data_IF_540200899004
#
_entry.id   IF_540200899004
#
_cell.length_a   1.000
_cell.length_b   1.000
_cell.length_c   1.000
_cell.angle_alpha   90.00
_cell.angle_beta   90.00
_cell.angle_gamma   90.00
#
_symmetry.space_group_name_H-M   'P 1'
#
loop_
_entity.id
_entity.type
_entity.pdbx_description
1 polymer ?
#
# COMPACT_ATOMS: atom_id res chain seq x y z
N UNK A 1 -12.10 11.92 -3.25
CA UNK A 1 -13.03 10.61 -3.33
C UNK A 1 -11.96 9.62 -2.49
N UNK A 2 -12.79 8.74 -2.29
CA UNK A 2 -11.54 7.40 -1.96
C UNK A 2 -11.50 6.67 -3.08
N UNK A 3 -10.39 6.23 -3.15
CA UNK A 3 -10.10 5.50 -4.18
C UNK A 3 -10.14 3.90 -3.78
N UNK A 4 -9.50 3.72 -2.31
CA UNK A 4 -10.07 2.64 -1.59
C UNK A 4 -11.13 2.34 -0.42
N UNK A 5 -11.57 1.62 -0.26
CA UNK A 5 -12.41 1.66 1.38
C UNK A 5 -13.17 0.48 1.40
N UNK A 6 -12.23 0.33 2.82
CA UNK A 6 -12.54 -1.34 3.49
C UNK A 6 -13.43 -0.99 4.00
N UNK A 7 -14.19 -1.91 4.63
CA UNK A 7 -15.48 -1.98 5.88
C UNK A 7 -15.63 -3.06 6.18
N UNK A 8 -15.46 -3.43 7.72
CA UNK A 8 -15.89 -4.44 8.67
C UNK A 8 -14.85 -5.65 7.99
N UNK A 9 -13.36 -5.52 7.72
CA UNK A 9 -12.35 -5.94 7.26
C UNK A 9 -11.97 -7.26 8.62
N UNK A 10 -12.19 -8.13 8.25
CA UNK A 10 -11.84 -8.73 9.44
C UNK A 10 -10.74 -10.42 8.66
N UNK A 11 -9.91 -10.99 9.39
CA UNK A 11 -9.53 -12.15 9.21
C UNK A 11 -8.82 -12.86 10.13
N UNK A 12 -9.49 -14.18 9.96
CA UNK A 12 -9.17 -15.63 11.29
C UNK A 12 -8.65 -16.51 10.28
N UNK A 13 -7.58 -16.76 10.68
CA UNK A 13 -6.33 -17.63 9.83
C UNK A 13 -7.15 -19.30 10.70
N UNK A 14 -7.16 -20.34 9.52
CA UNK A 14 -7.02 -21.50 9.99
C UNK A 14 -8.43 -21.75 10.42
N UNK A 15 -9.48 -20.98 10.15
CA UNK A 15 -10.69 -21.71 10.52
C UNK A 15 -11.77 -21.81 9.25
N UNK A 16 -12.77 -22.73 9.26
CA UNK A 16 -13.72 -22.59 8.85
C UNK A 16 -14.22 -21.63 8.91
N UNK A 17 -15.62 -21.39 7.71
CA UNK A 17 -16.40 -20.48 8.06
C UNK A 17 -17.54 -20.29 9.58
N UNK A 18 -17.71 -21.52 9.74
CA UNK A 18 -18.60 -21.35 10.83
C UNK A 18 -17.50 -21.37 12.47
N UNK A 19 -16.11 -21.92 12.41
CA UNK A 19 -15.02 -21.60 13.36
C UNK A 19 -15.12 -20.24 13.45
N UNK A 20 -14.80 -19.13 12.03
CA UNK A 20 -14.45 -18.23 12.02
C UNK A 20 -15.29 -17.27 12.39
N UNK A 21 -16.83 -17.82 12.47
CA UNK A 21 -17.98 -17.01 12.96
C UNK A 21 -17.80 -16.93 14.48
N UNK A 22 -17.83 -18.23 15.10
CA UNK A 22 -17.60 -18.37 16.19
C UNK A 22 -16.47 -17.10 16.76
N UNK A 23 -15.40 -17.30 16.51
CA UNK A 23 -13.72 -16.39 16.98
C UNK A 23 -14.31 -15.08 16.86
N UNK A 24 -15.36 -14.39 15.85
CA UNK A 24 -15.46 -12.64 15.38
C UNK A 24 -16.52 -12.53 16.33
N UNK A 25 -17.68 -13.55 16.93
CA UNK A 25 -18.45 -13.26 18.27
C UNK A 25 -18.16 -13.16 19.64
N UNK A 26 -17.14 -13.71 19.76
CA UNK A 26 -16.19 -13.55 21.12
C UNK A 26 -15.40 -12.23 20.58
N UNK A 27 -14.85 -11.68 19.68
CA UNK A 27 -14.17 -10.31 19.75
C UNK A 27 -15.19 -9.31 19.48
N UNK A 28 -16.56 -9.48 19.01
CA UNK A 28 -17.88 -8.17 18.97
C UNK A 28 -18.17 -8.45 20.58
N UNK A 29 -18.16 -9.56 21.25
CA UNK A 29 -17.86 -9.23 22.75
C UNK A 29 -16.97 -8.36 23.50
N UNK A 30 -16.04 -8.31 22.97
CA UNK A 30 -14.57 -6.83 23.23
C UNK A 30 -13.98 -8.24 23.67
N UNK A 31 -14.26 -9.51 23.53
CA UNK A 31 -12.70 -10.29 24.06
C UNK A 31 -11.70 -9.95 22.73
N UNK A 32 -9.99 -9.73 23.75
CA UNK A 32 -9.00 -9.88 23.01
C UNK A 32 -8.75 -10.54 22.19
N UNK A 33 -7.88 -10.46 20.83
CA UNK A 33 -7.25 -11.32 20.05
C UNK A 33 -6.64 -12.61 21.15
N UNK A 34 -5.75 -12.37 21.71
CA UNK A 34 -4.42 -13.17 22.45
C UNK A 34 -5.81 -14.30 23.18
N UNK A 35 -6.72 -13.56 24.29
CA UNK A 35 -7.59 -14.62 24.52
C UNK A 35 -8.51 -15.45 23.65
N UNK A 36 -9.14 -14.85 22.55
CA UNK A 36 -9.87 -15.98 21.42
C UNK A 36 -8.73 -16.53 21.22
N UNK A 37 -7.86 -16.50 20.63
CA UNK A 37 -6.60 -17.57 20.12
C UNK A 37 -6.50 -18.51 21.24
N UNK A 38 -6.42 -18.50 22.38
CA UNK A 38 -6.41 -19.13 23.52
C UNK A 38 -7.47 -20.02 23.73
N UNK A 39 -8.71 -19.69 23.46
CA UNK A 39 -10.29 -20.10 23.93
C UNK A 39 -10.48 -21.23 22.45
N UNK A 40 -9.80 -20.93 21.95
CA UNK A 40 -10.74 -21.00 19.57
C UNK A 40 -9.62 -21.95 19.28
N UNK A 41 -7.97 -21.80 19.52
CA UNK A 41 -7.35 -21.95 18.89
C UNK A 41 -6.84 -21.26 17.12
N UNK A 42 -7.65 -20.20 16.82
CA UNK A 42 -7.51 -20.06 16.14
C UNK A 42 -6.60 -18.12 16.09
N UNK A 43 -6.42 -18.38 15.05
CA UNK A 43 -5.56 -16.44 14.67
C UNK A 43 -5.97 -15.88 14.82
N UNK A 44 -6.40 -14.87 15.28
CA UNK A 44 -6.83 -13.43 14.61
C UNK A 44 -6.21 -12.45 14.11
N UNK A 45 -6.38 -12.27 12.54
CA UNK A 45 -5.31 -11.30 11.97
C UNK A 45 -5.84 -9.78 11.68
N UNK A 46 -7.10 -9.78 11.10
CA UNK A 46 -7.95 -8.65 11.53
C UNK A 46 -9.13 -8.94 11.83
N UNK A 47 -9.66 -7.40 12.68
CA UNK A 47 -10.77 -7.54 13.19
C UNK A 47 -11.68 -6.13 13.34
N UNK A 48 -12.56 -6.29 11.76
CA UNK A 48 -13.68 -4.91 11.74
C UNK A 48 -12.35 -3.66 11.32
N UNK A 49 -11.81 -3.72 10.71
CA UNK A 49 -11.24 -2.56 10.03
C UNK A 49 -11.81 -2.00 9.11
N UNK A 50 -12.31 -0.50 9.44
CA UNK A 50 -12.98 0.56 8.03
C UNK A 50 -11.66 1.24 8.03
N UNK A 51 -11.39 1.52 6.84
CA UNK A 51 -10.33 2.07 6.59
C UNK A 51 -10.56 3.00 5.08
N UNK A 52 -10.42 4.59 5.01
CA UNK A 52 -10.67 5.12 3.75
C UNK A 52 -9.03 5.72 3.27
N UNK A 53 -8.61 5.39 1.66
CA UNK A 53 -7.47 6.02 1.54
C UNK A 53 -8.10 6.81 0.23
N UNK A 54 -7.65 7.91 -0.02
CA UNK A 54 -8.00 9.12 -1.01
C UNK A 54 -7.47 8.93 -2.13
N UNK A 55 -7.76 9.06 -2.93
CA UNK A 55 -6.71 8.82 -4.79
C UNK A 55 -5.54 9.99 -4.37
N UNK A 56 -4.45 10.08 -4.90
CA UNK A 56 -3.20 10.54 -4.60
C UNK A 56 -2.54 11.03 -3.69
N UNK A 57 -3.08 10.36 -2.00
CA UNK A 57 -2.68 10.53 -1.65
C UNK A 57 -1.58 9.42 -0.99
N UNK A 58 -0.44 9.42 -0.38
CA UNK A 58 0.52 8.65 0.40
C UNK A 58 0.05 8.12 2.06
N UNK A 59 -0.62 7.31 2.30
CA UNK A 59 -1.15 6.85 2.98
C UNK A 59 -0.29 5.45 3.91
N UNK A 60 -0.07 5.90 5.12
CA UNK A 60 0.79 4.83 5.94
C UNK A 60 0.16 4.18 6.62
N UNK A 61 0.48 3.02 7.05
CA UNK A 61 -0.48 2.15 8.11
C UNK A 61 0.92 1.16 8.79
N UNK A 62 0.74 1.62 10.14
CA UNK A 62 1.63 1.17 11.40
C UNK A 62 1.42 0.64 12.04
N UNK A 63 2.20 -0.24 13.34
CA UNK A 63 2.20 -1.13 13.82
C UNK A 63 3.24 -1.97 14.25
N UNK A 64 3.01 -2.44 15.29
CA UNK A 64 3.99 -4.29 15.74
C UNK A 64 4.12 -4.68 14.93
N UNK A 65 5.08 -5.65 15.31
CA UNK A 65 5.12 -6.88 14.11
C UNK A 65 3.71 -7.75 14.65
N UNK A 66 3.33 -8.35 14.15
CA UNK A 66 2.25 -9.47 14.20
C UNK A 66 0.34 -8.68 13.92
N UNK A 67 0.76 -7.28 14.30
CA UNK A 67 -0.43 -6.33 14.16
C UNK A 67 -1.02 -6.50 12.77
N UNK A 68 -1.06 -7.03 12.01
CA UNK A 68 -1.71 -7.53 10.62
C UNK A 68 -2.05 -6.89 9.65
N UNK A 69 -0.63 -5.85 9.14
CA UNK A 69 0.24 -4.82 8.43
C UNK A 69 -0.37 -5.11 6.87
N UNK A 70 0.61 -6.34 6.87
CA UNK A 70 0.80 -6.95 5.65
C UNK A 70 -0.13 -7.99 5.52
N UNK A 71 -1.86 -8.32 6.07
CA UNK A 71 -2.69 -9.05 5.89
C UNK A 71 -3.32 -8.22 5.33
N UNK A 72 -3.42 -6.85 5.67
CA UNK A 72 -4.69 -5.51 5.58
C UNK A 72 -4.09 -5.10 4.12
N UNK A 73 -2.93 -5.33 3.29
CA UNK A 73 -2.60 -5.14 2.40
C UNK A 73 -2.80 -6.19 1.36
N UNK A 74 -2.57 -7.23 1.39
CA UNK A 74 -2.98 -8.21 0.82
C UNK A 74 -4.14 -8.86 0.46
N UNK A 75 -5.14 -8.22 1.50
CA UNK A 75 -6.33 -8.14 0.99
C UNK A 75 -6.68 -7.03 0.01
N UNK A 76 -6.24 -5.96 0.16
CA UNK A 76 -6.87 -4.86 -1.14
C UNK A 76 -5.94 -4.88 -2.47
N UNK A 77 -4.87 -6.31 -2.59
CA UNK A 77 -4.38 -6.97 -3.72
C UNK A 77 -5.44 -8.19 -4.22
N UNK A 78 -5.88 -8.91 -2.81
CA UNK A 78 -6.79 -9.96 -2.76
C UNK A 78 -5.89 -11.27 -3.14
N UNK A 79 -4.82 -10.96 -2.77
CA UNK A 79 -3.87 -12.48 -2.46
C UNK A 79 -4.06 -13.02 -1.32
N UNK A 80 -4.95 -12.76 -0.19
CA UNK A 80 -5.39 -13.61 0.71
C UNK A 80 -6.76 -13.04 0.79
N UNK A 81 -7.71 -13.78 0.43
CA UNK A 81 -8.75 -13.50 1.29
C UNK A 81 -9.68 -13.07 2.11
N UNK A 82 -10.35 -11.86 2.79
CA UNK A 82 -10.55 -11.53 4.27
C UNK A 82 -11.59 -12.53 4.43
N UNK A 83 -11.99 -12.91 6.08
CA UNK A 83 -13.37 -13.63 6.67
C UNK A 83 -14.47 -13.01 6.33
N UNK A 84 -14.78 -11.54 6.33
CA UNK A 84 -15.89 -11.08 6.56
C UNK A 84 -15.58 -9.54 5.88
N UNK A 85 -16.16 -8.82 5.50
CA UNK A 85 -16.50 -7.19 5.29
C UNK A 85 -16.14 -7.25 3.47
N UNK A 86 -16.10 -5.55 3.50
CA UNK A 86 -16.22 -5.56 1.60
C UNK A 86 -14.75 -4.79 1.61
N UNK A 87 -14.31 -4.58 -0.03
CA UNK A 87 -13.04 -3.87 -0.18
C UNK A 87 -13.35 -3.62 -1.51
N UNK A 88 -13.50 -1.92 -1.48
CA UNK A 88 -14.02 -1.80 -2.87
C UNK A 88 -12.59 -0.45 -3.16
N UNK A 89 -12.55 -0.39 -4.40
CA UNK A 89 -11.70 0.36 -5.04
C UNK A 89 -12.14 0.78 -6.20
N UNK A 90 -11.98 2.19 -6.79
CA UNK A 90 -12.04 3.23 -7.80
C UNK A 90 -11.44 2.49 -8.83
N UNK A 91 -12.17 2.26 -10.20
CA UNK A 91 -11.18 1.27 -11.19
C UNK A 91 -11.11 2.32 -12.30
N UNK A 92 -12.18 3.28 -12.22
CA UNK A 92 -12.27 4.98 -13.00
C UNK A 92 -10.83 5.71 -14.00
N UNK A 93 -9.97 4.97 -12.71
CA UNK A 93 -8.62 5.79 -12.55
C UNK A 93 -8.00 5.22 -13.96
N UNK A 94 -7.78 4.03 -14.41
CA UNK A 94 -7.65 3.61 -15.19
C UNK A 94 -7.91 3.91 -16.85
N UNK A 95 -7.08 5.11 -17.00
CA UNK A 95 -6.94 5.80 -18.52
C UNK A 95 -7.25 7.30 -18.51
N UNK A 96 -6.31 8.31 -18.60
CA UNK A 96 -6.06 9.14 -18.75
C UNK A 96 -4.78 9.56 -19.26
N UNK A 97 -3.93 9.19 -19.04
CA UNK A 97 -2.11 9.02 -19.41
C UNK A 97 -1.11 8.14 -20.62
N UNK A 98 -2.25 7.80 -21.54
CA UNK A 98 -1.54 6.96 -22.41
C UNK A 98 -2.37 7.56 -24.09
N UNK A 99 -2.36 9.29 -24.11
CA UNK A 99 -1.47 9.71 -25.03
C UNK A 99 -1.19 11.43 -24.62
N UNK A 100 -0.31 11.67 -25.04
CA UNK A 100 0.42 13.38 -25.51
C UNK A 100 0.31 13.92 -24.11
N UNK A 101 1.28 13.67 -23.01
CA UNK A 101 1.94 15.05 -22.19
C UNK A 101 3.22 15.35 -22.67
N UNK A 102 3.65 15.34 -23.89
CA UNK A 102 4.72 16.21 -23.98
C UNK A 102 4.75 17.78 -24.80
N UNK A 103 4.26 18.30 -23.90
CA UNK A 103 4.48 19.88 -23.81
C UNK A 103 2.99 20.35 -23.08
N UNK A 104 3.43 20.88 -21.91
CA UNK A 104 2.92 21.85 -21.05
C UNK A 104 3.08 22.62 -19.63
N UNK A 105 4.59 22.93 -19.33
CA UNK A 105 4.42 23.21 -18.01
C UNK A 105 5.36 24.61 -18.37
N UNK A 106 3.99 25.64 -17.73
CA UNK A 106 4.23 27.06 -17.50
C UNK A 106 2.55 27.62 -17.33
N UNK A 107 1.95 27.76 -16.14
CA UNK A 107 2.58 29.10 -15.26
C UNK A 107 1.62 29.70 -14.07
N UNK A 108 2.34 29.44 -12.62
CA UNK A 108 1.56 30.85 -12.06
C UNK A 108 0.15 30.19 -10.97
N UNK A 109 0.50 30.16 -9.51
CA UNK A 109 0.12 30.94 -8.70
C UNK A 109 -1.32 31.50 -8.33
N UNK A 110 -1.39 31.27 -7.25
CA UNK A 110 -2.12 32.17 -6.65
C UNK A 110 -2.77 31.52 -5.25
N UNK A 111 -2.53 32.08 -3.97
CA UNK A 111 -3.11 31.71 -2.73
C UNK A 111 -4.30 31.98 -2.29
N UNK A 112 -5.24 31.52 -1.13
CA UNK A 112 -6.17 32.13 0.03
C UNK A 112 -6.37 30.92 0.71
N UNK A 113 -6.48 31.20 2.24
CA UNK A 113 -6.88 30.42 2.99
C UNK A 113 -8.56 30.20 3.55
N UNK A 114 -8.66 29.57 4.45
CA UNK A 114 -9.67 29.17 5.69
C UNK A 114 -10.89 29.86 5.66
N UNK A 115 -11.93 28.79 6.48
CA UNK A 115 -11.78 28.34 7.51
C UNK A 115 -12.57 26.90 8.10
N UNK A 116 -11.77 26.28 9.19
CA UNK A 116 -12.14 25.34 9.84
C UNK A 116 -13.37 24.48 10.22
N UNK A 117 -14.28 23.84 10.28
CA UNK A 117 -14.98 23.14 11.38
C UNK A 117 -14.94 22.38 11.42
N UNK A 118 -15.39 21.47 12.44
CA UNK A 118 -15.14 20.31 13.35
C UNK A 118 -16.49 19.47 13.30
N UNK A 119 -15.78 18.21 13.55
CA UNK A 119 -16.91 16.80 14.29
C UNK A 119 -18.09 16.20 12.79
N UNK A 120 -17.28 15.12 12.25
CA UNK A 120 -17.95 14.15 11.33
C UNK A 120 -17.38 12.84 10.79
N UNK A 121 -17.33 11.77 10.67
CA UNK A 121 -16.78 10.82 10.09
C UNK A 121 -17.36 11.98 8.79
N UNK A 122 -15.99 11.63 8.18
CA UNK A 122 -16.07 12.45 6.16
C UNK A 122 -16.93 11.21 5.72
N UNK A 123 -18.36 11.53 5.63
CA UNK A 123 -19.24 11.14 4.31
C UNK A 123 -18.28 11.27 2.98
N UNK A 124 -17.48 10.52 2.72
CA UNK A 124 -16.20 11.14 1.36
C UNK A 124 -17.48 9.55 0.59
N UNK A 125 -18.25 9.98 -0.30
CA UNK A 125 -18.58 9.35 -0.93
C UNK A 125 -17.69 8.46 -2.20
N UNK A 126 -18.06 7.01 -1.81
CA UNK A 126 -17.84 6.07 -2.64
C UNK A 126 -18.10 6.98 -4.23
N UNK A 127 -17.27 6.75 -5.05
CA UNK A 127 -17.49 7.01 -6.65
C UNK A 127 -18.03 6.15 -7.05
N UNK A 128 -19.11 6.60 -8.01
CA UNK A 128 -20.15 5.71 -8.70
C UNK A 128 -18.95 4.11 -9.80
N UNK A 129 -18.32 4.21 -10.06
CA UNK A 129 -17.01 3.42 -10.00
C UNK A 129 -16.32 2.72 -9.17
N UNK A 130 -16.44 3.25 -8.14
CA UNK A 130 -16.00 1.65 -7.42
C UNK A 130 -16.83 0.53 -7.27
N UNK A 131 -15.99 -0.82 -7.12
CA UNK A 131 -16.21 -2.08 -7.65
C UNK A 131 -15.93 -2.85 -6.27
N UNK A 132 -16.79 -3.36 -5.37
CA UNK A 132 -16.13 -4.36 -4.78
C UNK A 132 -15.02 -5.71 -4.80
N UNK A 133 -14.04 -6.10 -4.86
CA UNK A 133 -12.56 -7.14 -5.45
C UNK A 133 -13.03 -7.80 -4.67
N UNK A 134 -13.74 -8.04 -4.33
CA UNK A 134 -14.29 -9.76 -3.46
C UNK A 134 -15.12 -10.41 -4.51
N UNK A 135 -16.04 -9.35 -5.59
CA UNK A 135 -16.95 -10.12 -6.25
C UNK A 135 -16.40 -10.44 -7.45
N UNK A 136 -15.20 -10.04 -7.46
CA UNK A 136 -14.21 -10.49 -8.99
C UNK A 136 -14.37 -11.85 -9.47
N UNK A 137 -14.52 -12.11 -10.07
CA UNK A 137 -14.05 -14.05 -10.63
C UNK A 137 -12.62 -13.61 -11.44
N UNK A 138 -11.67 -14.80 -11.45
CA UNK A 138 -10.39 -15.06 -11.92
C UNK A 138 -10.03 -14.30 -13.05
N UNK A 139 -10.67 -13.64 -14.03
CA UNK A 139 -10.26 -12.54 -15.01
C UNK A 139 -10.54 -11.46 -14.56
N UNK A 140 -11.55 -11.07 -14.08
CA UNK A 140 -11.66 -9.63 -13.41
C UNK A 140 -10.36 -9.67 -12.39
N UNK A 141 -10.12 -10.10 -11.19
CA UNK A 141 -9.43 -10.37 -10.46
C UNK A 141 -7.72 -10.47 -11.52
N UNK A 142 -7.66 -10.65 -12.14
CA UNK A 142 -6.26 -10.65 -12.90
C UNK A 142 -5.92 -9.72 -13.73
N UNK A 143 -7.29 -9.24 -13.97
CA UNK A 143 -7.59 -7.97 -14.93
C UNK A 143 -6.93 -6.79 -14.04
N UNK A 144 -7.74 -6.21 -12.80
CA UNK A 144 -7.77 -5.72 -11.69
C UNK A 144 -5.76 -5.41 -11.49
N UNK A 145 -4.98 -6.58 -10.92
CA UNK A 145 -3.76 -6.58 -10.85
C UNK A 145 -3.04 -6.83 -11.78
N UNK A 146 -3.45 -6.42 -12.74
CA UNK A 146 -2.38 -6.20 -14.11
C UNK A 146 -2.43 -4.53 -14.71
N UNK A 147 -4.17 -3.77 -14.06
CA UNK A 147 -4.26 -2.75 -14.78
C UNK A 147 -4.48 -1.43 -13.49
N UNK A 148 -4.85 -1.94 -12.41
CA UNK A 148 -5.79 -1.28 -11.40
C UNK A 148 -3.92 -1.18 -9.66
N UNK A 149 -3.65 -2.24 -9.90
CA UNK A 149 -2.70 -2.24 -8.18
C UNK A 149 -1.09 -2.71 -8.63
N UNK A 150 -0.44 -1.87 -8.28
CA UNK A 150 1.03 -3.02 -8.01
C UNK A 150 1.35 -3.19 -6.78
N UNK A 151 2.40 -3.95 -6.79
CA UNK A 151 3.28 -4.39 -5.31
C UNK A 151 4.32 -4.36 -5.20
N UNK A 152 5.10 -3.66 -3.92
CA UNK A 152 6.46 -3.94 -3.30
C UNK A 152 6.54 -5.06 -2.73
N UNK A 153 6.83 -5.73 -2.26
CA UNK A 153 7.07 -6.81 -1.45
C UNK A 153 8.34 -6.66 -0.62
N UNK A 154 8.51 -6.78 0.94
CA UNK A 154 9.48 -6.59 1.65
C UNK A 154 10.60 -7.57 1.41
N UNK A 155 10.40 -8.87 1.16
CA UNK A 155 11.42 -9.16 0.16
C UNK A 155 11.40 -9.64 -1.08
N UNK A 156 12.48 -8.50 -1.98
CA UNK A 156 12.36 -7.78 -3.31
C UNK A 156 11.29 -8.76 -4.18
N UNK A 157 11.19 -10.02 -3.81
CA UNK A 157 10.44 -10.65 -5.31
C UNK A 157 10.99 -11.05 -6.75
N UNK A 158 11.81 -10.32 -6.73
CA UNK A 158 13.05 -10.72 -8.21
C UNK A 158 13.23 -12.12 -8.56
N UNK A 159 12.76 -12.21 -9.41
CA UNK A 159 13.09 -13.95 -10.30
C UNK A 159 14.46 -13.68 -10.38
N UNK A 160 14.96 -14.77 -10.03
CA UNK A 160 16.49 -14.53 -9.65
C UNK A 160 16.94 -15.38 -11.10
N UNK A 161 16.34 -16.07 -12.04
CA UNK A 161 16.70 -16.72 -13.43
C UNK A 161 16.54 -15.52 -14.19
N UNK A 162 16.05 -14.60 -14.03
CA UNK A 162 15.56 -13.10 -15.12
C UNK A 162 16.87 -12.15 -14.46
N UNK A 163 17.32 -11.34 -15.66
CA UNK A 163 18.00 -10.28 -15.69
C UNK A 163 17.20 -8.94 -14.70
N UNK A 164 17.54 -8.07 -14.63
CA UNK A 164 17.28 -7.20 -14.01
C UNK A 164 16.39 -6.08 -14.95
N UNK A 165 15.98 -6.24 -16.05
CA UNK A 165 15.77 -5.69 -17.16
C UNK A 165 14.17 -6.49 -17.05
N UNK A 166 14.60 -7.71 -17.14
CA UNK A 166 13.43 -8.57 -17.57
C UNK A 166 12.75 -8.53 -16.31
N UNK A 167 12.92 -8.55 -14.88
CA UNK A 167 12.29 -8.79 -13.45
C UNK A 167 10.95 -7.26 -14.09
N UNK A 168 12.11 -6.01 -14.44
CA UNK A 168 11.07 -4.92 -14.26
C UNK A 168 9.74 -4.98 -15.62
N UNK A 169 9.96 -5.16 -16.69
CA UNK A 169 9.50 -5.22 -17.71
C UNK A 169 8.46 -6.80 -17.62
N UNK A 170 8.75 -7.18 -16.38
CA UNK A 170 7.65 -8.81 -16.33
C UNK A 170 6.51 -8.20 -16.20
N UNK A 171 5.46 -7.78 -15.75
CA UNK A 171 4.22 -7.23 -15.55
C UNK A 171 4.18 -6.40 -17.35
N UNK A 172 4.35 -5.55 -17.56
CA UNK A 172 4.43 -5.52 -18.81
C UNK A 172 4.32 -6.88 -19.95
N UNK A 173 5.18 -7.67 -19.69
CA UNK A 173 4.93 -9.36 -20.34
C UNK A 173 3.76 -9.93 -20.58
N UNK A 174 3.22 -9.85 -19.04
CA UNK A 174 1.87 -10.39 -18.39
C UNK A 174 0.98 -9.71 -19.09
N UNK A 175 0.61 -8.44 -19.60
CA UNK A 175 -0.26 -7.43 -20.62
C UNK A 175 0.04 -7.76 -21.92
N UNK A 176 1.07 -8.63 -22.13
CA UNK A 176 1.51 -9.55 -23.80
C UNK A 176 2.35 -8.02 -24.80
N UNK A 177 2.24 -7.37 -23.89
CA UNK A 177 3.62 -5.94 -24.14
C UNK A 177 4.30 -6.47 -25.29
N UNK A 178 4.42 -5.62 -27.04
CA UNK A 178 5.61 -6.17 -27.86
C UNK A 178 6.96 -6.18 -26.69
N UNK A 179 7.87 -6.85 -26.91
CA UNK A 179 9.25 -6.70 -26.79
C UNK A 179 10.11 -5.75 -26.72
N UNK A 180 10.22 -4.94 -27.65
CA UNK A 180 10.45 -3.37 -27.80
C UNK A 180 9.76 -2.72 -26.30
N UNK A 181 8.41 -2.18 -26.98
CA UNK A 181 8.20 -1.25 -26.21
C UNK A 181 8.44 -1.82 -24.55
N UNK A 182 7.99 -2.89 -24.09
CA UNK A 182 8.47 -3.30 -22.64
C UNK A 182 9.84 -3.23 -22.19
N UNK A 183 11.01 -3.77 -22.92
CA UNK A 183 12.28 -3.01 -22.87
C UNK A 183 12.53 -1.65 -22.65
N UNK A 184 11.91 -0.76 -23.73
CA UNK A 184 11.75 0.55 -23.86
C UNK A 184 11.47 1.43 -22.06
N UNK A 185 10.37 0.87 -21.91
CA UNK A 185 9.53 1.21 -20.56
C UNK A 185 10.09 1.10 -19.72
N UNK A 186 10.82 -0.64 -19.62
CA UNK A 186 11.43 -0.55 -18.39
C UNK A 186 12.96 -0.19 -17.95
N UNK A 187 13.78 0.35 -19.47
CA UNK A 187 15.28 1.12 -18.99
C UNK A 187 14.63 2.84 -18.86
N UNK A 188 13.46 3.28 -19.16
CA UNK A 188 12.95 4.73 -18.96
C UNK A 188 13.17 4.27 -16.94
N UNK A 189 12.00 3.35 -16.55
CA UNK A 189 11.86 3.08 -14.93
C UNK A 189 13.37 2.79 -14.35
N UNK A 190 14.38 2.13 -15.02
CA UNK A 190 15.93 1.60 -14.33
C UNK A 190 16.35 2.86 -14.57
N UNK A 191 16.43 4.00 -15.44
CA UNK A 191 17.29 4.88 -15.31
C UNK A 191 16.36 6.29 -14.02
N UNK A 192 15.43 5.73 -14.21
CA UNK A 192 14.48 6.99 -12.90
C UNK A 192 14.69 6.44 -11.76
N UNK A 193 14.90 5.29 -11.79
CA UNK A 193 15.52 4.51 -9.92
C UNK A 193 17.22 5.01 -9.63
N UNK A 194 17.95 5.35 -11.04
CA UNK A 194 19.93 5.41 -10.96
C UNK A 194 19.90 3.85 -11.42
N UNK A 195 19.30 3.19 -12.17
CA UNK A 195 20.08 1.48 -12.40
C UNK A 195 20.36 1.82 -13.76
N UNK A 196 20.60 2.78 -14.86
CA UNK A 196 20.85 2.52 -16.12
C UNK A 196 21.67 1.76 -16.73
N UNK A 197 23.00 1.07 -15.78
CA UNK A 197 23.91 0.29 -16.36
C UNK A 197 23.77 -0.83 -15.57
N UNK A 198 22.92 -1.89 -15.13
CA UNK A 198 22.25 -2.57 -14.59
C UNK A 198 21.56 -3.46 -14.86
N UNK A 199 21.04 -3.36 -16.56
CA UNK A 199 20.22 -4.38 -17.41
C UNK A 199 20.30 -5.53 -17.49
N UNK A 200 21.89 -5.80 -17.84
CA UNK A 200 21.72 -7.44 -17.96
C UNK A 200 22.44 -8.30 -16.65
N UNK A 201 22.55 -7.78 -15.61
CA UNK A 201 22.76 -8.15 -14.16
C UNK A 201 21.89 -8.82 -14.01
N UNK A 202 22.31 -10.39 -12.73
CA UNK A 202 21.13 -10.48 -12.20
C UNK A 202 20.99 -10.30 -10.67
N UNK A 203 19.74 -10.20 -10.17
CA UNK A 203 19.41 -10.24 -8.83
C UNK A 203 20.84 -10.19 -7.72
N UNK A 204 21.38 -11.76 -7.91
CA UNK A 204 22.64 -12.00 -6.95
C UNK A 204 23.66 -10.97 -7.00
N UNK A 205 23.66 -10.60 -8.17
CA UNK A 205 24.68 -9.35 -8.60
C UNK A 205 24.30 -7.82 -7.75
N UNK A 206 23.50 -8.15 -7.24
CA UNK A 206 23.10 -6.41 -7.02
C UNK A 206 23.23 -6.30 -5.45
N UNK A 207 23.35 -5.38 -4.52
CA UNK A 207 23.19 -4.85 -3.16
C UNK A 207 21.75 -4.94 -3.18
N UNK A 208 21.24 -5.00 -1.78
CA UNK A 208 19.65 -5.34 -1.20
C UNK A 208 19.16 -4.08 -1.67
N UNK A 209 19.74 -2.89 -1.66
CA UNK A 209 19.19 -1.42 -1.72
C UNK A 209 18.76 -1.45 -3.49
N UNK A 210 19.58 -2.09 -4.29
CA UNK A 210 20.02 -1.98 -5.80
C UNK A 210 18.55 -3.21 -6.21
N UNK A 211 18.48 -4.68 -5.54
CA UNK A 211 17.57 -5.75 -5.68
C UNK A 211 16.08 -4.41 -5.31
N UNK A 212 15.91 -3.65 -4.50
CA UNK A 212 14.61 -2.82 -3.95
C UNK A 212 13.88 -1.90 -4.73
N UNK A 213 15.36 -1.16 -5.60
CA UNK A 213 15.34 -0.48 -6.35
C UNK A 213 14.60 -0.90 -8.00
N UNK A 214 15.32 -1.84 -7.98
CA UNK A 214 14.73 -2.81 -9.33
C UNK A 214 12.73 -3.42 -8.60
N UNK A 215 12.60 -3.82 -7.99
CA UNK A 215 11.28 -3.94 -7.30
C UNK A 215 10.50 -2.95 -7.79
N UNK A 216 10.91 -1.77 -7.09
CA UNK A 216 10.01 -0.35 -6.95
C UNK A 216 9.81 0.21 -8.79
N UNK A 217 10.95 -0.13 -9.58
CA UNK A 217 10.77 0.18 -11.03
C UNK A 217 9.79 -1.11 -11.76
N UNK A 218 9.71 -2.05 -11.27
CA UNK A 218 9.13 -3.18 -11.41
C UNK A 218 7.92 -2.95 -11.63
N UNK A 219 7.10 -2.45 -10.13
CA UNK A 219 5.97 -1.89 -9.75
C UNK A 219 5.24 -0.57 -10.31
N UNK A 220 6.71 0.56 -10.82
CA UNK A 220 6.19 1.67 -11.56
C UNK A 220 6.10 1.71 -13.23
N UNK A 221 6.64 0.44 -13.70
CA UNK A 221 6.89 0.35 -15.60
C UNK A 221 5.54 -0.22 -16.00
N UNK A 222 4.72 -0.68 -14.72
CA UNK A 222 2.80 -1.30 -15.32
C UNK A 222 2.23 0.14 -15.24
N UNK A 223 2.64 1.40 -14.59
CA UNK A 223 1.57 2.54 -14.66
C UNK A 223 0.73 2.47 -13.93
N UNK A 224 0.38 1.45 -12.82
CA UNK A 224 -1.07 1.35 -12.53
C UNK A 224 -1.19 2.33 -11.25
N UNK A 225 -2.46 2.86 -10.86
CA UNK A 225 -3.08 4.15 -10.18
C UNK A 225 -2.79 3.62 -8.79
N UNK A 226 -2.56 2.55 -8.01
CA UNK A 226 -2.24 2.26 -7.41
C UNK A 226 -1.39 0.96 -6.87
N UNK A 227 -0.02 2.05 -5.84
CA UNK A 227 1.02 0.75 -5.47
C UNK A 227 0.74 0.53 -3.95
N UNK A 228 1.02 -0.35 -3.88
CA UNK A 228 1.49 -1.18 -2.53
C UNK A 228 2.48 -1.95 -1.92
N UNK A 229 2.87 -1.43 -0.67
CA UNK A 229 4.65 -1.46 -0.26
C UNK A 229 4.30 -1.58 1.17
N UNK A 230 5.26 -3.14 1.37
CA UNK A 230 4.93 -4.27 2.21
C UNK A 230 6.20 -3.55 2.77
N UNK A 231 6.37 -3.41 4.13
CA UNK A 231 8.10 -2.93 4.70
C UNK A 231 9.11 -2.77 4.13
N UNK A 232 8.88 -2.17 2.75
CA UNK A 232 9.82 -2.33 1.69
C UNK A 232 11.38 -1.93 1.89
N UNK A 233 11.57 -0.46 3.14
CA UNK A 233 12.56 -0.45 3.31
C UNK A 233 13.23 -0.76 4.48
N UNK A 234 12.58 -1.61 5.03
CA UNK A 234 12.93 -2.31 6.21
C UNK A 234 14.33 -2.88 6.35
N UNK A 235 14.57 -3.50 5.67
CA UNK A 235 15.72 -4.57 5.02
C UNK A 235 17.03 -3.53 4.90
N UNK A 236 17.07 -2.54 4.68
CA UNK A 236 18.11 -1.60 4.24
C UNK A 236 18.94 -0.59 5.29
N UNK A 237 20.23 -0.01 4.77
CA UNK A 237 20.68 0.69 6.31
C UNK A 237 20.46 1.78 5.76
N UNK A 238 20.96 2.99 7.07
CA UNK A 238 20.04 4.40 6.95
C UNK A 238 20.16 5.10 6.09
N UNK A 239 21.31 5.23 5.11
CA UNK A 239 21.28 6.32 3.96
C UNK A 239 20.90 5.69 2.77
N UNK A 240 21.04 4.34 2.67
CA UNK A 240 20.12 4.16 1.31
C UNK A 240 18.76 4.26 1.44
N UNK A 241 18.31 3.63 2.79
CA UNK A 241 16.48 4.20 3.46
C UNK A 241 16.57 5.71 3.00
N UNK A 242 16.86 6.44 3.43
CA UNK A 242 16.37 7.92 3.75
C UNK A 242 16.64 8.42 1.87
N UNK A 243 17.70 8.11 1.02
CA UNK A 243 17.83 8.23 -0.26
C UNK A 243 16.32 7.65 -0.90
N UNK A 244 16.25 6.79 -0.99
CA UNK A 244 14.91 6.23 -1.25
C UNK A 244 13.72 6.91 -1.03
N UNK A 245 13.36 6.95 0.33
CA UNK A 245 12.19 7.80 0.69
C UNK A 245 12.23 9.20 0.30
N UNK A 246 13.25 9.52 -0.27
CA UNK A 246 13.08 10.78 -0.94
C UNK A 246 13.09 11.17 -2.67
N UNK A 247 13.57 9.99 -2.89
CA UNK A 247 13.26 9.05 -4.48
C UNK A 247 11.34 9.03 -4.81
N UNK A 248 11.24 8.36 -3.13
CA UNK A 248 9.68 8.23 -3.34
C UNK A 248 8.58 9.02 -3.29
N UNK A 249 9.41 10.35 -2.68
CA UNK A 249 8.28 11.53 -2.25
C UNK A 249 8.60 11.95 -3.39
N UNK A 250 9.42 12.54 -4.31
CA UNK A 250 9.88 13.33 -5.61
C UNK A 250 8.92 12.49 -6.44
N UNK A 251 8.92 11.26 -6.88
CA UNK A 251 8.01 10.63 -7.53
C UNK A 251 6.40 10.54 -7.58
N UNK A 252 6.15 10.52 -6.14
CA UNK A 252 4.77 11.12 -5.89
C UNK A 252 4.69 12.00 -6.20
N UNK A 253 4.97 13.04 -5.59
CA UNK A 253 4.50 14.16 -6.71
C UNK A 253 4.33 14.59 -7.94
N UNK A 254 5.49 13.85 -8.67
CA UNK A 254 5.31 14.09 -9.97
C UNK A 254 3.76 12.93 -10.65
N UNK A 255 4.01 11.82 -9.79
CA UNK A 255 2.50 10.87 -10.23
C UNK A 255 1.36 11.01 -10.07
N UNK A 256 1.60 11.74 -8.92
CA UNK A 256 0.07 11.44 -7.81
C UNK A 256 -0.59 10.22 -8.21
N UNK A 257 0.25 9.05 -7.71
CA UNK A 257 -0.35 7.55 -7.61
C UNK A 257 -0.94 7.29 -6.24
N UNK A 258 -2.00 6.89 -5.96
CA UNK A 258 -2.46 5.83 -4.90
C UNK A 258 -1.51 4.76 -3.68
N UNK A 259 -0.50 5.77 -3.07
CA UNK A 259 0.64 4.94 -1.91
C UNK A 259 -0.10 4.56 -1.19
N UNK A 260 -0.59 3.14 -0.65
CA UNK A 260 -0.17 2.46 0.83
C UNK A 260 1.00 2.09 1.19
N UNK A 261 1.41 2.31 2.23
CA UNK A 261 2.94 2.37 2.64
C UNK A 261 3.00 1.68 3.66
N UNK A 262 3.65 -0.15 4.17
CA UNK A 262 3.58 -0.47 5.36
C UNK A 262 4.55 0.04 5.84
N UNK A 263 5.27 0.50 7.07
CA UNK A 263 6.49 0.15 7.67
C UNK A 263 5.63 -0.17 9.51
N UNK A 264 7.11 -0.45 10.19
CA UNK A 264 6.69 -0.84 11.67
C UNK A 264 7.71 0.54 12.06
N UNK A 265 8.28 1.72 11.61
CA UNK A 265 9.49 2.41 12.05
C UNK A 265 8.42 4.47 11.87
N UNK A 266 8.45 5.14 13.05
CA UNK A 266 7.31 6.06 12.71
C UNK A 266 8.27 7.30 11.94
N UNK A 267 9.56 7.16 12.06
CA UNK A 267 10.41 8.51 11.36
C UNK A 267 10.01 8.35 10.19
N UNK A 268 10.10 7.14 9.21
CA UNK A 268 9.35 6.68 8.01
C UNK A 268 8.02 7.63 7.42
N UNK A 269 6.90 6.90 8.81
CA UNK A 269 5.46 7.27 8.29
C UNK A 269 5.28 8.47 8.35
N UNK A 270 5.89 9.62 9.35
CA UNK A 270 5.91 10.66 9.93
C UNK A 270 6.70 11.32 8.89
N UNK A 271 7.83 11.06 7.65
CA UNK A 271 8.63 11.71 7.07
C UNK A 271 7.61 11.49 5.62
N UNK A 272 7.57 10.47 5.10
CA UNK A 272 6.50 9.92 3.68
C UNK A 272 5.05 10.22 4.06
N UNK A 273 4.56 9.65 4.76
CA UNK A 273 3.40 9.73 5.11
C UNK A 273 1.79 10.59 5.14
N UNK A 274 1.22 11.46 4.22
CA UNK A 274 0.55 12.77 4.75
C UNK A 274 -0.92 12.41 5.76
N UNK A 275 -1.11 10.37 5.51
CA UNK A 275 -1.95 10.23 6.95
C UNK A 275 -1.10 9.24 7.20
N UNK A 276 -1.75 8.62 8.43
CA UNK A 276 -1.02 7.64 9.30
C UNK A 276 -2.11 6.44 9.69
N UNK A 277 -2.53 5.29 9.41
CA UNK A 277 -3.45 4.06 10.14
C UNK A 277 -2.38 3.18 11.36
N UNK A 278 -2.90 3.51 12.39
CA UNK A 278 -2.25 2.65 13.26
C UNK A 278 -3.06 1.70 13.53
N UNK A 279 -1.90 0.36 13.84
CA UNK A 279 -2.98 -0.91 13.62
C UNK A 279 -2.23 -1.52 15.49
N UNK A 280 -3.06 -2.08 16.23
CA UNK A 280 -3.03 -2.94 17.08
C UNK A 280 -3.45 -4.59 17.42
N UNK A 281 -3.35 -5.36 17.45
CA UNK A 281 -3.81 -6.53 17.99
C UNK A 281 -4.89 -6.82 16.88
N UNK A 282 -4.74 -6.88 15.45
CA UNK A 282 -5.76 -6.70 13.99
C UNK A 282 -6.70 -5.74 14.61
N UNK A 283 -6.79 -4.57 15.49
CA UNK A 283 -7.56 -3.45 14.64
C UNK A 283 -6.87 -2.24 14.58
N UNK A 284 -7.46 -1.56 13.97
CA UNK A 284 -7.32 -0.11 13.60
C UNK A 284 -7.71 0.88 14.71
N UNK A 285 -6.70 1.08 15.65
CA UNK A 285 -6.96 2.53 16.64
C UNK A 285 -7.03 3.67 15.90
N UNK A 286 -6.24 4.13 15.53
CA UNK A 286 -6.33 5.52 15.03
C UNK A 286 -5.72 5.74 13.62
N UNK A 287 -6.50 6.65 12.63
CA UNK A 287 -6.03 7.31 11.56
C UNK A 287 -6.16 8.66 11.67
N UNK A 288 -5.12 9.60 11.28
CA UNK A 288 -4.82 10.80 11.50
C UNK A 288 -3.93 11.35 10.50
N UNK A 289 -3.32 12.22 10.50
CA UNK A 289 -1.80 13.47 9.99
C UNK A 289 -1.01 13.25 11.10
N UNK A 290 0.21 13.15 10.90
CA UNK A 290 1.47 12.70 11.79
C UNK A 290 1.02 14.19 12.58
N UNK A 291 0.62 15.27 12.46
CA UNK A 291 0.12 16.37 13.73
C UNK A 291 -0.68 15.69 14.46
N UNK A 292 -1.91 15.19 14.24
CA UNK A 292 -3.10 14.95 14.71
C UNK A 292 -3.02 13.60 15.24
N UNK A 293 -2.03 12.33 15.32
CA UNK A 293 -1.85 11.38 16.11
C UNK A 293 -0.94 11.69 17.14
N UNK A 294 0.13 12.89 16.97
CA UNK A 294 1.16 13.21 17.80
C UNK A 294 0.58 14.48 18.86
N UNK A 295 -1.06 15.41 18.51
CA UNK A 295 -1.35 16.59 19.86
C UNK A 295 -2.34 15.97 20.35
N UNK A 296 -3.50 14.83 19.39
CA UNK A 296 -4.62 13.85 19.93
C UNK A 296 -4.67 12.66 19.84
N UNK A 297 -3.92 12.05 20.56
CA UNK A 297 -3.95 10.28 20.63
C UNK A 297 -4.96 10.02 20.99
N UNK A 298 -5.64 8.93 20.11
CA UNK A 298 -6.95 8.32 20.82
C UNK A 298 -6.65 7.42 21.92
N UNK A 299 -5.41 6.65 22.68
CA UNK A 299 -5.29 6.18 23.79
C UNK A 299 -3.64 6.04 23.64
N UNK A 300 -3.16 5.70 25.25
CA UNK A 300 -1.66 5.34 25.53
C UNK A 300 -0.75 4.86 24.65
N UNK A 301 -1.38 3.61 24.14
CA UNK A 301 -0.77 2.74 23.25
C UNK A 301 -0.39 3.96 21.96
N UNK A 302 -1.05 4.71 21.01
CA UNK A 302 -0.83 5.49 20.39
C UNK A 302 0.30 6.71 20.56
N UNK A 303 0.52 7.10 21.84
CA UNK A 303 0.73 8.32 22.62
C UNK A 303 2.37 7.63 22.92
N UNK A 304 2.39 6.45 23.11
CA UNK A 304 3.91 6.10 23.30
C UNK A 304 4.29 5.92 22.28
N UNK A 305 3.88 5.40 21.13
CA UNK A 305 3.96 4.89 19.67
C UNK A 305 4.81 5.99 19.33
N UNK A 306 4.04 7.59 19.40
CA UNK A 306 4.60 8.90 18.78
C UNK A 306 5.63 9.61 19.08
N UNK A 307 5.50 9.16 20.87
CA UNK A 307 6.80 9.22 21.56
C UNK A 307 8.10 8.56 21.95
N UNK A 308 8.09 7.83 20.99
CA UNK A 308 8.98 6.71 20.95
C UNK A 308 10.10 7.24 19.74
N UNK A 309 11.12 7.92 20.28
CA UNK A 309 12.32 8.65 20.08
C UNK A 309 12.06 10.26 19.59
N UNK A 310 12.25 10.77 20.73
CA UNK A 310 13.04 11.97 20.45
C UNK A 310 14.29 11.88 21.11
#
# INVERSE_FOLDING_TARGET
>A
MNHIQLENISKIYNASSSQAQSALTLLAEGMDSIKVKEQTGYSVGLYDINLAVKAGELHCIMGLSGSGKSTLIRHINRLIDPTSGKIWVDTSMNGSNSTNDTQSIISTTSVNQAPIDTTKVADTKLPSSAVNVLEFNDKELQHYRQQTVSMVFQHFGLVPHMTVIQNVAYGLRVRKMSVKERRELARHWLNEVGLSNLERSYPDELSGGMQQRVGLARALATDNPILLMDEAFSALDPLIRAQLQDQLLALQERLQKTIVFITHDIDEAVKVGQRISILNGGRLVQTGTPQELRHNPADDYVAQFMSAKN
#
